data_IF_816218473535
#
_entry.id   IF_816218473535
#
_cell.length_a   1.000
_cell.length_b   1.000
_cell.length_c   1.000
_cell.angle_alpha   90.00
_cell.angle_beta   90.00
_cell.angle_gamma   90.00
#
_symmetry.space_group_name_H-M   'P 1'
#
loop_
_entity.id
_entity.type
_entity.pdbx_description
1 polymer ?
#
# COMPACT_ATOMS: atom_id res chain seq x y z
N UNK A 1 -43.44 -74.04 -2.56
CA UNK A 1 -42.13 -74.12 -1.88
C UNK A 1 -41.17 -72.94 -2.79
N UNK A 2 -40.91 -71.56 -2.60
CA UNK A 2 -40.81 -71.28 -3.37
C UNK A 2 -40.05 -69.91 -2.07
N UNK A 3 -38.52 -69.68 -1.76
CA UNK A 3 -38.40 -69.12 -0.99
C UNK A 3 -37.69 -67.77 -1.56
N UNK A 4 -38.02 -66.64 -0.99
CA UNK A 4 -37.73 -65.10 -1.12
C UNK A 4 -36.47 -64.82 -0.55
N UNK A 5 -35.21 -64.28 -1.41
CA UNK A 5 -33.95 -64.31 -0.57
C UNK A 5 -33.70 -63.30 0.42
N UNK A 6 -33.51 -62.32 1.63
CA UNK A 6 -33.90 -61.37 2.48
C UNK A 6 -32.35 -60.76 1.70
N UNK A 7 -32.63 -59.24 1.55
CA UNK A 7 -32.18 -57.88 1.07
C UNK A 7 -31.36 -57.89 2.43
N UNK A 8 -29.96 -57.63 2.40
CA UNK A 8 -28.57 -56.90 3.54
C UNK A 8 -28.82 -55.51 3.54
N UNK A 9 -29.57 -54.90 4.60
CA UNK A 9 -29.67 -53.69 5.72
C UNK A 9 -28.47 -53.11 5.54
N UNK A 10 -28.41 -51.79 4.53
CA UNK A 10 -27.33 -50.89 4.61
C UNK A 10 -26.77 -50.47 5.40
N UNK A 11 -25.29 -50.66 5.94
CA UNK A 11 -24.79 -49.99 7.31
C UNK A 11 -24.46 -48.76 7.32
N UNK A 12 -24.32 -48.02 8.26
CA UNK A 12 -24.12 -46.45 8.56
C UNK A 12 -22.67 -46.03 8.02
N UNK A 13 -22.74 -45.57 7.55
CA UNK A 13 -21.28 -44.76 7.18
C UNK A 13 -20.68 -44.17 8.59
N UNK A 14 -19.58 -44.22 9.50
CA UNK A 14 -19.25 -43.71 10.76
C UNK A 14 -18.86 -42.75 10.02
N UNK A 15 -19.23 -41.63 10.70
CA UNK A 15 -18.47 -40.10 10.72
C UNK A 15 -17.01 -40.09 11.18
N UNK A 16 -16.17 -40.08 10.28
CA UNK A 16 -14.98 -39.61 10.44
C UNK A 16 -14.59 -38.88 10.24
N UNK A 17 -14.32 -38.29 11.30
CA UNK A 17 -13.65 -36.63 11.83
C UNK A 17 -12.41 -36.82 11.21
N UNK A 18 -12.03 -36.30 9.64
CA UNK A 18 -10.90 -36.34 9.07
C UNK A 18 -10.35 -35.08 9.56
N UNK A 19 -9.85 -34.46 10.46
CA UNK A 19 -9.20 -33.27 10.84
C UNK A 19 -8.22 -32.55 9.93
N UNK A 20 -8.70 -31.74 8.67
CA UNK A 20 -7.98 -31.48 7.60
C UNK A 20 -7.42 -30.33 7.87
N UNK A 21 -6.02 -30.80 8.47
CA UNK A 21 -4.93 -29.40 8.66
C UNK A 21 -5.38 -28.49 7.44
N UNK A 22 -5.33 -27.15 7.30
CA UNK A 22 -5.42 -26.10 6.17
C UNK A 22 -3.75 -26.08 5.98
N UNK A 23 -4.19 -26.24 4.32
CA UNK A 23 -2.44 -26.27 3.61
C UNK A 23 -1.54 -25.15 3.74
N UNK A 24 -0.52 -25.38 4.84
CA UNK A 24 0.03 -24.32 5.05
C UNK A 24 1.21 -23.85 3.15
N UNK A 25 0.43 -22.72 3.43
CA UNK A 25 1.11 -21.46 2.38
C UNK A 25 0.21 -20.59 1.77
N UNK A 26 -1.19 -20.05 2.50
CA UNK A 26 -2.12 -19.45 1.93
C UNK A 26 -2.11 -18.26 2.83
N UNK A 27 -0.91 -17.84 3.50
CA UNK A 27 -1.35 -16.64 4.39
C UNK A 27 0.14 -15.76 3.99
N UNK A 28 1.30 -16.51 3.38
CA UNK A 28 2.74 -16.05 2.88
C UNK A 28 2.44 -14.28 1.70
N UNK A 29 1.69 -14.70 0.29
CA UNK A 29 1.57 -13.51 0.31
C UNK A 29 1.00 -12.14 0.19
N UNK A 30 -0.27 -12.32 1.12
CA UNK A 30 -0.97 -11.55 1.82
C UNK A 30 0.27 -10.97 3.02
N UNK A 31 1.03 -11.34 3.63
CA UNK A 31 1.97 -10.61 4.76
C UNK A 31 2.90 -9.60 4.07
N UNK A 32 3.45 -11.01 2.83
CA UNK A 32 4.41 -10.06 2.35
C UNK A 32 4.35 -8.47 1.26
N UNK A 33 2.63 -8.09 1.03
CA UNK A 33 2.00 -7.08 0.24
C UNK A 33 1.47 -6.53 1.62
N UNK A 34 1.82 -6.85 2.51
CA UNK A 34 1.49 -5.56 3.65
C UNK A 34 2.84 -4.95 4.61
N UNK A 35 4.06 -5.66 4.64
CA UNK A 35 5.23 -5.91 4.57
C UNK A 35 5.90 -4.67 3.81
N UNK A 36 5.86 -4.75 2.59
CA UNK A 36 6.25 -3.83 1.34
C UNK A 36 5.37 -2.31 1.47
N UNK A 37 4.00 -2.30 2.11
CA UNK A 37 2.87 -1.30 1.80
C UNK A 37 3.75 -0.56 3.13
N UNK A 38 4.21 -1.14 4.36
CA UNK A 38 5.39 -0.03 5.13
C UNK A 38 6.44 -0.13 5.19
N UNK A 39 7.15 -0.86 4.19
CA UNK A 39 8.60 -0.74 3.54
C UNK A 39 8.70 0.82 2.36
N UNK A 40 7.20 1.18 1.89
CA UNK A 40 7.17 2.21 0.86
C UNK A 40 7.21 3.32 1.54
N UNK A 41 6.44 3.64 2.26
CA UNK A 41 6.83 5.31 3.20
C UNK A 41 7.85 5.51 3.63
N UNK A 42 8.80 4.20 4.34
CA UNK A 42 10.24 4.16 5.01
C UNK A 42 11.42 4.34 3.51
N UNK A 43 11.22 3.70 2.55
CA UNK A 43 12.15 4.14 1.21
C UNK A 43 11.50 5.40 1.16
N UNK A 44 10.75 5.81 1.01
CA UNK A 44 10.43 7.34 0.32
C UNK A 44 10.83 8.37 1.38
N UNK A 45 10.86 7.89 2.49
CA UNK A 45 11.15 8.95 3.74
C UNK A 45 12.85 9.01 3.35
N UNK A 46 13.02 7.55 3.88
CA UNK A 46 14.81 7.88 3.81
C UNK A 46 15.62 8.47 2.00
N UNK A 47 14.66 8.08 1.40
CA UNK A 47 15.23 9.24 -0.29
C UNK A 47 15.02 10.54 0.14
N UNK A 48 14.40 10.73 0.88
CA UNK A 48 13.71 12.64 1.07
C UNK A 48 15.14 12.57 2.16
N UNK A 49 15.33 11.86 3.09
CA UNK A 49 16.80 12.19 4.25
C UNK A 49 17.92 12.49 2.86
N UNK A 50 18.15 11.52 2.57
CA UNK A 50 19.81 11.53 1.46
C UNK A 50 19.34 12.76 0.95
N UNK A 51 18.04 13.38 -0.08
CA UNK A 51 17.96 14.21 -0.62
C UNK A 51 18.19 15.38 0.13
N UNK A 52 18.10 15.68 1.33
CA UNK A 52 17.64 16.78 1.98
C UNK A 52 19.25 17.31 3.25
N UNK A 53 19.76 16.13 3.27
CA UNK A 53 20.98 16.02 4.23
C UNK A 53 22.05 16.21 3.96
N UNK A 54 22.29 15.35 2.60
CA UNK A 54 23.22 15.40 1.95
C UNK A 54 23.54 16.08 0.17
N UNK A 55 22.58 17.11 -0.06
CA UNK A 55 22.76 17.61 -1.45
C UNK A 55 22.89 19.24 -1.36
N UNK A 56 23.94 19.86 -2.10
CA UNK A 56 23.88 21.12 -2.65
C UNK A 56 22.98 20.96 -3.93
N UNK A 57 22.06 21.99 -3.83
CA UNK A 57 21.02 21.88 -4.90
C UNK A 57 22.06 21.19 -6.48
N UNK A 58 21.16 20.67 -7.23
CA UNK A 58 22.01 19.83 -8.76
C UNK A 58 22.22 18.47 -8.53
N UNK A 59 22.19 18.02 -10.01
CA UNK A 59 22.72 16.43 -9.72
C UNK A 59 24.27 16.50 -9.50
N UNK A 60 23.87 15.14 -8.75
CA UNK A 60 25.30 14.13 -8.26
C UNK A 60 24.61 13.11 -7.34
N UNK A 61 25.47 12.28 -6.85
CA UNK A 61 25.59 11.18 -5.86
C UNK A 61 23.81 10.84 -5.55
N UNK A 62 24.10 11.70 -4.54
CA UNK A 62 22.85 12.09 -3.40
C UNK A 62 21.18 12.60 -4.09
N UNK A 63 21.57 13.25 -5.74
CA UNK A 63 20.35 13.26 -6.31
C UNK A 63 20.23 11.77 -7.13
N UNK A 64 21.01 10.68 -7.13
CA UNK A 64 20.85 9.85 -8.06
C UNK A 64 20.48 8.88 -7.01
N UNK A 65 20.88 8.80 -6.05
CA UNK A 65 20.46 8.00 -4.44
C UNK A 65 19.26 8.22 -4.27
N UNK A 66 18.60 9.37 -3.97
CA UNK A 66 17.45 9.78 -3.54
C UNK A 66 16.32 9.47 -4.64
N UNK A 67 16.09 9.61 -5.89
CA UNK A 67 15.44 9.05 -6.88
C UNK A 67 15.37 7.50 -7.09
N UNK A 68 16.66 6.73 -6.85
CA UNK A 68 16.30 5.79 -6.98
C UNK A 68 15.95 4.65 -5.90
N UNK A 69 16.27 5.28 -4.98
CA UNK A 69 14.71 4.96 -3.84
C UNK A 69 13.37 5.30 -3.83
N UNK A 70 13.20 6.45 -4.39
CA UNK A 70 11.85 6.59 -4.87
C UNK A 70 11.36 5.87 -5.82
N UNK A 71 12.02 5.53 -6.64
CA UNK A 71 11.06 4.72 -7.77
C UNK A 71 11.39 3.92 -7.23
N UNK A 72 11.59 2.70 -6.52
CA UNK A 72 11.61 1.77 -5.63
C UNK A 72 10.51 1.48 -4.24
N UNK A 73 10.35 2.89 -3.96
CA UNK A 73 9.27 3.12 -2.58
C UNK A 73 7.76 3.23 -3.50
N UNK A 74 7.86 4.00 -4.79
CA UNK A 74 6.51 3.67 -5.48
C UNK A 74 6.23 2.36 -6.10
N UNK A 75 7.17 1.86 -6.62
CA UNK A 75 7.05 -0.04 -6.74
C UNK A 75 6.22 -0.56 -5.69
N UNK A 76 6.89 -0.24 -4.63
CA UNK A 76 6.74 -0.65 -3.56
C UNK A 76 4.71 -0.46 -3.21
N UNK A 77 4.51 1.02 -3.00
CA UNK A 77 3.87 1.45 -3.19
C UNK A 77 2.43 1.00 -4.06
N UNK A 78 2.59 0.54 -5.44
CA UNK A 78 1.81 -0.49 -6.30
C UNK A 78 1.99 -1.18 -5.58
N UNK A 79 2.36 -2.87 -5.29
CA UNK A 79 2.21 -3.36 -4.82
C UNK A 79 1.61 -3.39 -3.37
N UNK A 80 2.22 -2.41 -2.44
CA UNK A 80 0.84 -2.31 -1.29
C UNK A 80 -0.25 -1.92 -1.32
N UNK A 81 -0.55 -1.22 -2.05
CA UNK A 81 -2.17 -0.75 -3.14
C UNK A 81 -2.65 -1.58 -3.50
N UNK A 82 -1.88 -3.13 -4.05
CA UNK A 82 -2.73 -4.25 -4.33
C UNK A 82 -3.50 -4.93 -3.14
N UNK A 83 -2.07 -5.12 -1.95
CA UNK A 83 -2.56 -5.48 -0.54
C UNK A 83 -2.91 -5.18 -0.37
N UNK A 84 -3.47 -3.97 -0.30
CA UNK A 84 -4.50 -3.27 0.82
C UNK A 84 -5.80 -3.29 0.35
N UNK A 85 -6.07 -2.99 -1.03
CA UNK A 85 -7.05 -3.51 -1.82
C UNK A 85 -7.69 -5.23 -1.62
N UNK A 86 -6.77 -6.07 -1.49
CA UNK A 86 -6.92 -7.31 -1.03
C UNK A 86 -7.55 -7.05 0.41
N UNK A 87 -6.97 -6.93 1.19
CA UNK A 87 -7.61 -6.36 2.87
C UNK A 87 -8.52 -5.69 2.50
N UNK A 88 -9.21 -4.76 2.01
CA UNK A 88 -10.31 -3.97 2.00
C UNK A 88 -11.47 -5.19 1.12
N UNK A 89 -11.30 -5.91 0.94
CA UNK A 89 -12.03 -7.28 -0.28
C UNK A 89 -13.25 -6.49 -0.26
N UNK A 90 -13.87 -7.75 -1.45
CA UNK A 90 -15.13 -6.95 -2.08
C UNK A 90 -16.09 -7.15 -0.85
N UNK A 91 -16.04 -7.82 0.40
CA UNK A 91 -16.94 -7.53 1.22
C UNK A 91 -18.52 -8.20 1.19
N UNK A 92 -19.30 -7.77 1.93
CA UNK A 92 -21.05 -8.57 1.47
C UNK A 92 -21.46 -7.48 0.62
N UNK A 93 -20.79 -6.68 0.16
CA UNK A 93 -21.56 -5.30 -0.68
C UNK A 93 -21.43 -6.15 -1.94
N UNK A 94 -22.16 -7.03 -3.39
CA UNK A 94 -22.07 -7.07 -4.23
C UNK A 94 -22.82 -5.75 -4.55
N UNK A 95 -22.35 -5.15 -5.95
CA UNK A 95 -22.43 -3.91 -6.66
C UNK A 95 -21.62 -2.72 -6.34
N UNK A 96 -22.03 -1.56 -6.29
CA UNK A 96 -21.44 -0.19 -5.84
C UNK A 96 -20.08 -0.28 -4.86
N UNK A 97 -20.01 -1.26 -4.03
CA UNK A 97 -19.13 -0.93 -3.35
C UNK A 97 -17.79 -1.90 -4.01
N UNK A 98 -18.30 -2.74 -5.20
CA UNK A 98 -16.81 -3.47 -5.81
C UNK A 98 -16.33 -2.37 -6.77
N UNK A 99 -17.22 -1.39 -7.41
CA UNK A 99 -16.97 -0.36 -8.55
C UNK A 99 -15.99 0.43 -7.73
N UNK A 100 -16.01 0.84 -6.51
CA UNK A 100 -15.14 1.91 -5.77
C UNK A 100 -14.24 1.93 -5.44
N UNK A 101 -13.81 0.22 -4.89
CA UNK A 101 -12.32 -0.45 -4.83
C UNK A 101 -12.03 -0.37 -5.98
N UNK A 102 -12.13 -1.03 -7.21
CA UNK A 102 -11.47 -0.76 -8.32
C UNK A 102 -11.34 0.56 -8.80
N UNK A 103 -11.79 1.59 -8.86
CA UNK A 103 -11.71 3.21 -9.18
C UNK A 103 -10.29 3.43 -8.01
N UNK A 104 -10.90 3.05 -6.86
CA UNK A 104 -9.63 3.75 -5.87
C UNK A 104 -8.26 2.80 -6.23
N UNK A 105 -7.93 1.41 -6.29
CA UNK A 105 -7.14 0.77 -7.01
C UNK A 105 -6.19 1.56 -7.94
N UNK A 106 -7.14 1.44 -9.16
CA UNK A 106 -6.60 1.97 -10.52
C UNK A 106 -5.92 3.15 -10.38
N UNK A 107 -6.60 3.98 -9.62
CA UNK A 107 -5.93 5.46 -9.57
C UNK A 107 -4.92 5.55 -8.43
N UNK A 108 -4.69 4.99 -7.59
CA UNK A 108 -3.54 4.65 -7.11
C UNK A 108 -2.26 4.27 -7.41
N UNK A 109 -2.68 3.45 -8.61
CA UNK A 109 -1.86 2.33 -9.34
C UNK A 109 -1.53 3.26 -10.17
N UNK A 110 -1.98 3.78 -11.12
CA UNK A 110 -1.60 5.33 -12.05
C UNK A 110 -0.88 6.11 -11.50
N UNK A 111 -1.41 6.34 -10.69
CA UNK A 111 -0.42 7.65 -9.60
C UNK A 111 0.91 6.92 -9.30
N UNK A 112 0.72 6.24 -8.53
CA UNK A 112 2.06 5.20 -8.48
C UNK A 112 3.20 5.23 -9.66
N UNK A 113 2.84 4.57 -10.54
CA UNK A 113 3.46 4.76 -11.92
C UNK A 113 3.76 5.73 -11.95
N UNK A 114 3.14 6.53 -12.73
CA UNK A 114 3.57 8.43 -12.84
C UNK A 114 3.95 8.92 -12.53
N UNK A 115 4.53 9.04 -11.48
CA UNK A 115 4.83 9.31 -10.01
C UNK A 115 6.33 8.33 -9.83
N UNK A 116 6.49 7.23 -10.35
CA UNK A 116 7.46 6.53 -10.81
C UNK A 116 8.26 6.91 -11.95
N UNK A 117 7.42 7.53 -13.16
CA UNK A 117 7.80 7.80 -14.39
C UNK A 117 8.33 9.65 -13.78
N UNK A 118 7.91 9.94 -13.30
CA UNK A 118 8.69 11.56 -12.64
C UNK A 118 10.17 10.89 -12.23
N UNK A 119 10.27 10.26 -11.53
CA UNK A 119 11.70 9.82 -10.55
C UNK A 119 12.39 9.19 -12.03
N UNK A 120 12.20 8.91 -12.79
CA UNK A 120 13.16 8.34 -14.00
C UNK A 120 13.16 9.50 -14.63
N UNK A 121 12.44 10.36 -15.40
CA UNK A 121 12.83 11.40 -16.11
C UNK A 121 13.63 12.62 -15.23
N UNK A 122 13.56 12.77 -13.66
CA UNK A 122 14.34 13.12 -12.78
C UNK A 122 15.81 12.31 -13.38
N UNK A 123 16.35 11.61 -13.03
CA UNK A 123 17.24 10.90 -13.21
C UNK A 123 17.88 11.13 -14.48
N UNK A 124 16.96 10.94 -15.38
CA UNK A 124 17.71 11.01 -17.15
C UNK A 124 18.14 12.71 -16.90
N UNK A 125 17.31 13.56 -16.26
CA UNK A 125 17.69 15.36 -16.67
C UNK A 125 18.84 14.98 -15.22
N UNK A 126 18.81 14.35 -14.33
CA UNK A 126 20.16 14.78 -13.29
C UNK A 126 21.68 14.18 -13.78
N UNK A 127 21.45 12.84 -14.82
CA UNK A 127 22.41 12.33 -15.73
C UNK A 127 23.74 13.33 -15.97
N UNK A 128 24.05 14.31 -15.69
CA UNK A 128 24.54 15.18 -15.94
C UNK A 128 25.61 15.95 -15.21
N UNK A 129 27.28 16.97 -15.79
CA UNK A 129 27.84 17.51 -14.48
C UNK A 129 27.58 18.47 -14.20
N UNK A 130 26.85 19.00 -14.50
CA UNK A 130 26.29 20.56 -14.64
C UNK A 130 24.98 20.85 -14.38
N UNK A 131 24.65 21.47 -13.52
CA UNK A 131 23.27 22.16 -13.20
C UNK A 131 22.17 22.95 -14.36
N UNK A 132 23.27 23.66 -15.27
CA UNK A 132 22.94 24.57 -16.39
C UNK A 132 22.30 23.01 -17.65
N UNK A 133 22.97 22.11 -17.26
CA UNK A 133 23.01 21.16 -18.41
C UNK A 133 21.84 20.41 -17.52
N UNK A 134 21.24 20.17 -16.54
CA UNK A 134 19.89 19.49 -16.35
C UNK A 134 19.43 20.07 -16.70
N UNK A 135 18.94 21.71 -16.24
CA UNK A 135 17.82 22.22 -16.80
C UNK A 135 17.58 22.04 -18.40
N UNK A 136 18.66 22.53 -19.17
CA UNK A 136 18.12 22.50 -20.50
C UNK A 136 17.48 21.20 -20.77
N UNK A 137 18.06 20.62 -20.29
CA UNK A 137 16.89 18.43 -20.25
C UNK A 137 15.45 18.79 -19.67
N UNK A 138 15.28 19.67 -18.33
CA UNK A 138 13.98 19.73 -18.14
C UNK A 138 13.46 20.96 -19.03
N UNK A 139 14.41 21.99 -19.64
CA UNK A 139 12.96 22.69 -20.56
C UNK A 139 12.35 22.13 -21.71
N UNK A 140 13.93 20.83 -21.80
CA UNK A 140 13.69 19.97 -23.66
C UNK A 140 12.89 19.27 -23.11
N UNK A 141 12.24 18.47 -21.97
CA UNK A 141 11.17 17.83 -21.37
C UNK A 141 9.77 18.10 -21.36
N UNK A 142 9.62 19.96 -20.79
CA UNK A 142 8.82 20.44 -20.21
C UNK A 142 8.35 20.60 -21.59
N UNK A 143 9.15 21.13 -22.93
CA UNK A 143 8.42 21.52 -24.23
C UNK A 143 7.39 20.56 -25.07
N UNK A 144 7.61 19.02 -24.46
CA UNK A 144 6.74 18.19 -24.59
C UNK A 144 5.21 18.20 -24.01
N UNK A 145 4.18 18.58 -24.95
CA UNK A 145 2.87 19.31 -23.92
C UNK A 145 2.50 18.02 -23.05
N UNK A 146 2.35 18.60 -22.16
CA UNK A 146 1.68 17.44 -21.00
C UNK A 146 2.60 16.44 -20.26
N UNK A 147 3.74 16.84 -20.48
CA UNK A 147 4.91 15.74 -19.47
C UNK A 147 4.57 16.59 -17.91
N UNK A 148 5.01 17.94 -17.78
CA UNK A 148 4.94 19.01 -17.26
C UNK A 148 3.73 18.49 -16.00
N UNK A 149 2.77 19.07 -16.34
CA UNK A 149 1.28 18.56 -16.03
C UNK A 149 0.82 17.41 -15.22
N UNK A 150 1.28 16.11 -16.35
CA UNK A 150 0.67 14.99 -15.84
C UNK A 150 1.70 13.99 -15.32
N UNK A 151 3.28 14.33 -15.53
CA UNK A 151 4.24 13.54 -14.53
C UNK A 151 4.98 14.67 -13.85
N UNK A 152 4.56 15.89 -12.91
CA UNK A 152 5.19 16.58 -12.18
C UNK A 152 4.02 17.41 -11.40
N UNK A 153 2.85 17.80 -11.47
CA UNK A 153 1.97 17.99 -11.12
C UNK A 153 0.58 17.30 -10.57
N UNK A 154 -0.12 16.60 -11.40
CA UNK A 154 -1.02 15.18 -10.72
C UNK A 154 -0.38 14.17 -10.54
N UNK A 155 0.68 13.44 -11.13
CA UNK A 155 1.13 12.20 -10.80
C UNK A 155 0.88 11.86 -9.30
N UNK A 156 1.88 13.32 -8.12
CA UNK A 156 1.93 12.62 -6.97
C UNK A 156 0.31 13.03 -6.51
N UNK A 157 -0.52 13.93 -6.82
CA UNK A 157 -1.91 13.80 -6.59
C UNK A 157 -2.60 12.55 -7.04
N UNK A 158 -2.79 12.20 -8.09
CA UNK A 158 -3.57 10.97 -8.16
C UNK A 158 -3.35 10.13 -7.21
N UNK A 159 -1.63 9.66 -7.32
CA UNK A 159 -1.59 8.82 -6.18
C UNK A 159 -1.99 8.84 -4.82
N UNK A 160 -1.62 10.19 -4.24
CA UNK A 160 -2.64 10.27 -2.96
C UNK A 160 -4.10 10.15 -2.94
N UNK A 161 -4.32 10.80 -3.75
CA UNK A 161 -6.28 10.82 -4.05
C UNK A 161 -6.46 9.34 -3.61
N UNK A 162 -5.92 7.93 -4.64
CA UNK A 162 -5.79 7.09 -4.93
C UNK A 162 -5.91 5.87 -3.58
N UNK A 163 -4.72 6.30 -3.31
CA UNK A 163 -4.17 6.07 -1.66
C UNK A 163 -5.26 6.20 -0.25
N UNK A 164 -5.67 7.53 -0.31
CA UNK A 164 -6.68 8.12 0.67
C UNK A 164 -7.76 7.23 0.73
N UNK A 165 -8.34 7.20 -0.70
CA UNK A 165 -9.27 6.62 -0.58
C UNK A 165 -9.81 5.08 -0.72
N UNK A 166 -8.61 3.97 -0.90
CA UNK A 166 -8.34 3.02 -0.04
C UNK A 166 -8.60 2.88 1.24
N UNK A 167 -7.81 3.73 1.65
CA UNK A 167 -7.76 4.12 3.33
C UNK A 167 -9.10 4.39 3.33
N UNK A 168 -9.86 4.99 3.30
CA UNK A 168 -11.44 5.32 3.81
C UNK A 168 -12.14 4.26 3.33
N UNK A 169 -11.80 4.02 2.08
CA UNK A 169 -13.38 2.18 2.02
C UNK A 169 -12.60 1.37 2.91
N UNK A 170 -11.29 1.07 3.17
CA UNK A 170 -10.92 0.60 4.90
C UNK A 170 -11.04 0.61 5.89
N UNK A 171 -11.61 1.98 6.30
CA UNK A 171 -12.72 2.65 7.31
C UNK A 171 -14.07 1.75 7.11
N UNK A 172 -14.37 2.79 6.06
CA UNK A 172 -16.24 2.31 5.97
C UNK A 172 -16.31 1.00 6.19
N UNK A 173 -15.71 -0.04 5.42
CA UNK A 173 -15.78 -1.60 5.76
C UNK A 173 -15.30 -2.15 7.32
N UNK A 174 -15.03 -1.35 8.17
CA UNK A 174 -14.24 -1.49 9.27
C UNK A 174 -13.11 -2.47 9.11
N UNK A 175 -12.06 -2.41 8.12
CA UNK A 175 -10.94 -2.11 7.33
C UNK A 175 -9.64 -2.04 8.21
N UNK A 176 -9.84 -0.73 8.75
CA UNK A 176 -8.85 0.21 8.98
C UNK A 176 -9.64 0.91 10.42
N UNK A 177 -8.71 0.83 11.52
CA UNK A 177 -9.23 2.34 12.42
C UNK A 177 -9.29 3.37 11.63
N UNK A 178 -10.28 4.38 11.88
CA UNK A 178 -10.34 5.52 11.61
C UNK A 178 -9.37 6.45 11.97
N UNK A 179 -9.23 6.35 13.02
CA UNK A 179 -8.03 7.67 13.66
C UNK A 179 -6.55 7.17 13.09
N UNK A 180 -6.71 5.98 12.24
CA UNK A 180 -5.42 5.38 11.20
C UNK A 180 -5.65 6.05 10.05
N UNK A 181 -6.66 6.03 9.55
CA UNK A 181 -6.82 6.59 8.49
C UNK A 181 -6.71 8.18 8.26
N UNK A 182 -7.02 8.78 9.61
CA UNK A 182 -7.18 10.59 9.62
C UNK A 182 -5.51 10.42 9.73
N UNK A 183 -4.66 10.05 10.69
CA UNK A 183 -3.23 10.16 10.59
C UNK A 183 -2.87 10.47 8.92
N UNK A 184 -3.25 8.95 8.75
CA UNK A 184 -2.27 9.20 7.34
C UNK A 184 -3.00 10.22 6.36
N UNK A 185 -4.57 10.61 6.44
CA UNK A 185 -4.67 11.86 5.42
C UNK A 185 -3.97 13.21 5.87
N UNK A 186 -3.74 13.20 7.26
CA UNK A 186 -2.65 14.28 7.90
C UNK A 186 -1.77 14.10 7.13
N UNK A 187 -1.07 13.01 6.91
CA UNK A 187 0.60 12.74 6.82
C UNK A 187 0.66 13.28 5.10
N UNK A 188 -0.58 12.83 4.58
CA UNK A 188 -0.67 12.93 2.88
C UNK A 188 -1.03 14.47 3.13
N UNK A 189 -1.58 15.53 3.54
CA UNK A 189 -1.86 16.70 3.34
C UNK A 189 -0.23 17.68 3.93
N UNK A 190 0.59 17.17 4.79
CA UNK A 190 1.90 17.28 5.41
C UNK A 190 2.29 17.32 3.96
N UNK A 191 2.71 16.20 3.37
CA UNK A 191 3.59 15.69 2.75
C UNK A 191 3.36 16.56 1.04
N UNK A 192 2.21 17.01 0.85
CA UNK A 192 1.57 17.78 -0.38
C UNK A 192 2.17 19.55 -0.19
N UNK A 193 1.95 20.01 0.76
CA UNK A 193 1.92 21.42 1.65
C UNK A 193 3.58 21.41 1.19
N UNK A 194 4.10 20.44 2.28
CA UNK A 194 5.40 20.41 2.59
C UNK A 194 6.50 20.28 1.39
N UNK A 195 6.11 19.79 0.18
CA UNK A 195 6.84 19.75 -1.12
C UNK A 195 7.04 21.11 -1.48
N UNK A 196 6.06 21.99 -1.63
CA UNK A 196 6.15 23.34 -2.24
C UNK A 196 6.58 24.19 -0.90
N UNK A 197 7.19 23.98 0.12
CA UNK A 197 7.92 25.09 1.13
C UNK A 197 9.41 25.15 0.69
N UNK A 198 10.00 26.28 0.98
CA UNK A 198 11.28 26.18 0.48
C UNK A 198 11.91 26.02 1.85
N UNK A 199 13.49 25.89 2.17
CA UNK A 199 14.37 25.45 2.77
C UNK A 199 14.07 24.70 4.11
N UNK A 200 14.02 24.96 5.20
CA UNK A 200 13.65 24.25 6.64
C UNK A 200 12.15 23.96 6.38
N UNK A 201 11.31 24.69 5.90
CA UNK A 201 9.78 24.62 5.63
C UNK A 201 9.92 22.83 5.14
N UNK A 202 10.22 22.49 4.64
CA UNK A 202 10.51 21.17 3.80
C UNK A 202 10.46 19.97 4.73
N UNK A 203 10.72 20.21 6.38
CA UNK A 203 10.74 19.14 7.44
C UNK A 203 9.19 18.77 7.41
N UNK A 204 8.26 19.56 6.82
CA UNK A 204 6.76 19.56 6.87
C UNK A 204 6.79 17.76 5.80
N UNK A 205 7.04 17.85 4.77
CA UNK A 205 6.96 16.61 4.22
C UNK A 205 7.64 15.48 4.53
N UNK A 206 9.04 15.44 4.99
CA UNK A 206 9.21 14.54 5.95
C UNK A 206 8.34 14.41 6.95
N UNK A 207 7.84 14.96 7.73
CA UNK A 207 7.40 14.65 8.96
C UNK A 207 5.81 14.35 7.99
N UNK A 208 5.39 14.10 7.03
CA UNK A 208 4.51 13.68 6.33
C UNK A 208 4.63 12.35 6.23
N UNK A 209 6.09 12.12 5.48
CA UNK A 209 6.20 10.49 5.48
C UNK A 209 5.86 9.85 6.87
N UNK A 210 6.39 9.98 7.85
CA UNK A 210 6.68 9.76 8.76
C UNK A 210 5.32 9.66 9.52
N UNK A 211 4.25 10.24 9.60
CA UNK A 211 2.72 10.25 9.80
C UNK A 211 1.92 8.96 8.59
N UNK A 212 2.22 9.10 7.42
CA UNK A 212 2.15 7.70 6.77
C UNK A 212 2.65 6.72 6.90
N UNK A 213 4.30 6.18 7.20
CA UNK A 213 4.44 5.09 8.03
C UNK A 213 3.68 4.91 9.55
N UNK A 214 3.64 5.83 10.69
CA UNK A 214 3.08 5.17 11.29
C UNK A 214 1.75 4.80 11.21
N UNK A 215 0.59 5.25 10.63
CA UNK A 215 -0.76 5.26 9.94
C UNK A 215 -0.52 3.74 9.37
N UNK A 216 -0.08 3.38 8.15
CA UNK A 216 0.05 2.07 7.44
C UNK A 216 0.71 0.84 8.70
N UNK A 217 1.96 1.18 9.35
CA UNK A 217 2.22 0.52 10.10
C UNK A 217 1.01 -0.05 11.41
N UNK A 218 0.47 0.86 11.50
CA UNK A 218 -0.57 0.50 12.54
C UNK A 218 -1.89 -0.15 12.11
N UNK A 219 -2.33 -0.24 10.64
CA UNK A 219 -3.14 -0.54 10.05
C UNK A 219 -3.04 -2.48 9.85
N UNK A 220 -1.65 -2.41 9.40
CA UNK A 220 -1.20 -3.60 9.20
C UNK A 220 -0.95 -4.42 10.70
N UNK A 221 -0.50 -3.73 11.90
CA UNK A 221 -0.42 -4.73 13.50
C UNK A 221 -1.81 -4.54 14.05
N UNK A 222 -2.98 -4.09 13.77
CA UNK A 222 -4.22 -3.61 13.93
C UNK A 222 -5.09 -4.82 13.35
N UNK A 223 -4.58 -5.40 11.83
CA UNK A 223 -4.94 -6.58 10.81
C UNK A 223 -4.71 -7.75 11.71
N UNK A 224 -3.21 -7.61 11.81
CA UNK A 224 -2.36 -9.09 12.34
C UNK A 224 -3.24 -9.60 13.99
N UNK A 225 -3.20 -8.73 14.69
CA UNK A 225 -4.03 -9.14 15.90
C UNK A 225 -5.08 -9.37 15.85
N UNK A 226 -6.21 -8.79 15.29
CA UNK A 226 -7.30 -9.52 14.95
C UNK A 226 -7.29 -10.63 14.23
N UNK A 227 -7.16 -11.01 13.53
CA UNK A 227 -6.58 -12.41 12.58
C UNK A 227 -6.15 -13.27 13.81
N UNK A 228 -4.67 -13.21 14.76
CA UNK A 228 -4.87 -13.96 15.74
C UNK A 228 -5.79 -13.87 16.64
N UNK A 229 -6.60 -13.16 17.12
CA UNK A 229 -8.04 -13.71 18.32
C UNK A 229 -8.61 -14.29 17.90
N UNK A 230 -9.25 -14.35 16.21
CA UNK A 230 -9.92 -14.66 15.37
C UNK A 230 -9.43 -16.40 15.46
N UNK A 231 -8.34 -16.68 15.35
CA UNK A 231 -7.98 -18.11 15.26
C UNK A 231 -7.68 -18.65 16.33
N UNK A 232 -7.07 -17.98 17.62
CA UNK A 232 -6.98 -18.52 18.91
C UNK A 232 -8.12 -19.89 19.21
N UNK A 233 -7.93 -21.08 19.73
CA UNK A 233 -8.70 -21.99 20.44
C UNK A 233 -9.77 -20.85 21.35
N UNK A 234 -11.23 -21.65 20.83
CA UNK A 234 -11.98 -20.58 22.13
C UNK A 234 -11.35 -21.85 23.41
N UNK A 235 -11.54 -20.95 24.76
CA UNK A 235 -10.96 -21.55 25.67
C UNK A 235 -11.90 -22.58 26.05
N UNK A 236 -12.19 -24.10 25.91
CA UNK A 236 -12.65 -24.86 26.14
C UNK A 236 -13.87 -24.57 27.55
N UNK A 237 -15.03 -24.31 26.84
CA UNK A 237 -15.92 -23.77 27.70
C UNK A 237 -16.37 -25.00 28.93
N UNK A 238 -15.64 -24.06 29.84
CA UNK A 238 -15.44 -24.76 31.21
C UNK A 238 -17.07 -25.28 31.44
N UNK A 239 -16.82 -26.85 31.51
CA UNK A 239 -17.62 -27.47 32.20
C UNK A 239 -18.68 -27.08 32.80
N UNK A 240 -19.35 -27.07 33.01
CA UNK A 240 -21.07 -26.52 34.32
C UNK A 240 -20.34 -27.16 35.46
N UNK A 241 -20.05 -26.50 35.88
CA UNK A 241 -19.89 -27.32 37.68
C UNK A 241 -21.23 -27.72 38.05
N UNK A 242 -21.48 -28.87 38.15
CA UNK A 242 -22.34 -29.52 38.55
C UNK A 242 -22.58 -29.34 40.32
#
# INVERSE_FOLDING_TARGET
MTATPRIPTAGTPSAGTSGTTPPPGTGAPRQFALTVLVAAPAAWFFGWVVMRVRTTHGPGAAWTTAHSLWIVAFAMFAIGCVGLARLVGPGRFTGRGSGALVAATTVALAGAVLTGAQMVLDLIAGFVPTEAAMNNRYDAMFAVPGVQLVCYTLAPVVFYVGLLALLVLGAVRRTAPVALVVLAGCGILAAGIGHGLPGALRLVEGAGALLILGALAGIVRTRAATLARETAPRPAEAAPRR
#
